data_IF_547473057669
#
_entry.id   IF_547473057669
#
_cell.length_a   1.000
_cell.length_b   1.000
_cell.length_c   1.000
_cell.angle_alpha   90.00
_cell.angle_beta   90.00
_cell.angle_gamma   90.00
#
_symmetry.space_group_name_H-M   'P 1'
#
loop_
_entity.id
_entity.type
_entity.pdbx_description
1 polymer ?
#
# COMPACT_ATOMS: atom_id res chain seq x y z
N UNK A 1 3.04 6.24 -49.83
CA UNK A 1 2.31 5.78 -48.41
C UNK A 1 2.40 6.30 -46.75
N UNK A 2 1.66 7.20 -46.51
CA UNK A 2 1.38 8.16 -46.01
C UNK A 2 1.33 7.54 -44.76
N UNK A 3 2.53 7.78 -43.85
CA UNK A 3 2.60 7.04 -42.38
C UNK A 3 1.86 8.04 -41.61
N UNK A 4 0.60 7.59 -41.10
CA UNK A 4 -0.30 8.79 -40.38
C UNK A 4 0.29 8.52 -38.63
N UNK A 5 1.83 9.14 -38.36
CA UNK A 5 1.94 9.02 -37.18
C UNK A 5 1.24 9.61 -36.19
N UNK A 6 -0.26 10.43 -36.49
CA UNK A 6 -1.12 11.24 -35.57
C UNK A 6 -1.18 9.76 -34.23
N UNK A 7 -1.07 8.86 -34.78
CA UNK A 7 -1.59 7.44 -33.83
C UNK A 7 -0.30 7.09 -32.73
N UNK A 8 -0.09 8.04 -32.85
CA UNK A 8 1.70 7.54 -31.69
C UNK A 8 1.38 8.35 -31.24
N UNK A 9 0.75 9.40 -31.06
CA UNK A 9 0.99 10.76 -30.46
C UNK A 9 0.26 10.87 -29.37
N UNK A 10 -1.11 9.77 -29.52
CA UNK A 10 -1.82 9.44 -28.00
C UNK A 10 -2.64 8.29 -28.50
N UNK A 11 -1.67 7.29 -27.78
CA UNK A 11 -2.24 6.40 -26.99
C UNK A 11 -2.12 6.86 -25.71
N UNK A 12 -3.02 7.36 -25.14
CA UNK A 12 -3.08 7.35 -23.85
C UNK A 12 -2.24 6.49 -22.95
N UNK A 13 -1.14 6.76 -22.24
CA UNK A 13 0.36 6.25 -21.90
C UNK A 13 -0.30 4.95 -20.56
N UNK A 14 -1.43 5.21 -20.68
CA UNK A 14 -1.87 4.24 -19.47
C UNK A 14 -3.49 3.67 -20.21
N UNK A 15 -3.71 2.47 -20.03
CA UNK A 15 -4.83 1.88 -20.76
C UNK A 15 -6.11 2.15 -20.07
N UNK A 16 -7.35 1.95 -20.47
CA UNK A 16 -8.68 2.45 -20.57
C UNK A 16 -8.96 2.37 -18.93
N UNK A 17 -8.14 0.91 -18.11
CA UNK A 17 -8.63 0.44 -16.97
C UNK A 17 -7.56 1.55 -15.86
N UNK A 18 -7.23 2.95 -16.09
CA UNK A 18 -5.88 3.55 -15.67
C UNK A 18 -6.67 4.96 -14.96
N UNK A 19 -7.95 5.27 -16.07
CA UNK A 19 -8.82 6.00 -15.70
C UNK A 19 -10.02 5.76 -14.98
N UNK A 20 -10.48 4.61 -14.81
CA UNK A 20 -10.71 4.09 -13.79
C UNK A 20 -10.75 4.38 -12.04
N UNK A 21 -9.39 4.80 -11.73
CA UNK A 21 -9.22 5.10 -10.55
C UNK A 21 -9.52 6.76 -10.36
N UNK A 22 -10.05 7.55 -11.08
CA UNK A 22 -10.52 8.49 -10.58
C UNK A 22 -12.00 8.48 -10.93
N UNK A 23 -13.04 7.25 -10.94
CA UNK A 23 -14.13 6.98 -11.07
C UNK A 23 -14.76 7.92 -10.47
N UNK A 24 -16.11 8.33 -10.34
CA UNK A 24 -16.73 9.07 -9.61
C UNK A 24 -17.31 8.54 -8.47
N UNK A 25 -17.03 7.14 -8.27
CA UNK A 25 -17.49 6.84 -7.12
C UNK A 25 -16.40 6.41 -6.05
N UNK A 26 -15.61 6.75 -6.17
CA UNK A 26 -13.53 6.18 -5.63
C UNK A 26 -13.11 7.44 -4.74
N UNK A 27 -12.84 7.49 -3.85
CA UNK A 27 -11.72 8.68 -2.85
C UNK A 27 -10.92 8.23 -3.93
N UNK A 28 -9.49 9.31 -3.89
CA UNK A 28 -8.23 9.30 -4.20
C UNK A 28 -6.93 10.24 -3.57
N UNK A 29 -5.91 9.79 -3.34
CA UNK A 29 -4.74 11.47 -3.09
C UNK A 29 -4.82 12.14 -4.25
N UNK A 30 -5.58 13.24 -3.67
CA UNK A 30 -4.31 14.32 -4.11
C UNK A 30 -3.31 14.71 -3.88
N UNK A 31 -2.29 14.84 -4.89
CA UNK A 31 -0.79 14.96 -4.58
C UNK A 31 -0.01 15.95 -5.12
N UNK A 32 0.58 17.17 -3.94
CA UNK A 32 1.18 18.44 -4.06
C UNK A 32 2.69 18.33 -3.23
N UNK A 33 3.79 18.86 -3.47
CA UNK A 33 4.54 19.51 -3.10
C UNK A 33 5.53 18.59 -2.99
N UNK A 34 5.70 17.80 -3.99
CA UNK A 34 6.67 16.52 -4.09
C UNK A 34 8.28 17.08 -3.59
N UNK A 35 9.01 16.47 -3.30
CA UNK A 35 10.06 16.81 -3.14
C UNK A 35 11.30 16.41 -4.29
N UNK A 36 10.45 15.54 -5.22
CA UNK A 36 11.34 15.04 -6.76
C UNK A 36 10.88 16.13 -7.26
N UNK A 37 10.18 17.09 -7.46
CA UNK A 37 9.42 17.74 -8.63
C UNK A 37 11.01 18.88 -9.14
N UNK A 38 10.30 18.76 -10.51
CA UNK A 38 11.74 19.49 -11.63
C UNK A 38 11.03 21.29 -11.16
N UNK A 39 12.22 22.73 -11.22
CA UNK A 39 11.75 23.36 -11.51
C UNK A 39 11.08 24.04 -12.83
N UNK A 40 9.42 24.38 -12.74
CA UNK A 40 8.88 24.73 -13.75
C UNK A 40 9.86 26.08 -14.59
N UNK A 41 10.60 26.53 -14.17
CA UNK A 41 11.41 27.82 -14.43
C UNK A 41 10.29 29.10 -14.02
N UNK A 42 10.09 30.33 -14.72
CA UNK A 42 9.76 31.63 -14.00
C UNK A 42 8.83 32.08 -15.80
N UNK A 43 9.28 31.19 -16.77
CA UNK A 43 8.75 31.81 -17.94
C UNK A 43 9.76 31.67 -19.32
N UNK A 44 11.05 32.04 -18.30
CA UNK A 44 12.24 32.80 -18.99
C UNK A 44 12.49 31.35 -19.33
N UNK A 45 13.24 31.69 -21.32
CA UNK A 45 14.04 30.61 -22.25
C UNK A 45 15.13 29.58 -21.24
N UNK A 46 15.67 30.52 -20.56
CA UNK A 46 16.83 29.60 -20.14
C UNK A 46 16.48 29.10 -18.26
N UNK A 47 15.30 29.13 -17.81
CA UNK A 47 14.83 29.14 -16.10
C UNK A 47 14.33 27.93 -16.16
N UNK A 48 14.26 27.14 -15.25
CA UNK A 48 14.00 25.77 -15.13
C UNK A 48 14.63 24.56 -15.77
N UNK A 49 14.05 23.56 -15.52
CA UNK A 49 14.73 22.22 -15.91
C UNK A 49 14.49 21.99 -17.28
N UNK A 50 15.41 21.16 -18.25
CA UNK A 50 14.77 21.08 -19.11
C UNK A 50 14.03 19.44 -19.22
N UNK A 51 13.40 19.26 -17.96
CA UNK A 51 12.64 18.24 -18.48
C UNK A 51 12.04 18.27 -17.12
N UNK A 52 10.74 19.10 -17.54
CA UNK A 52 10.31 19.29 -16.25
C UNK A 52 9.09 18.15 -15.44
N UNK A 53 8.56 18.04 -14.44
CA UNK A 53 7.89 17.05 -13.75
C UNK A 53 7.83 17.87 -12.67
N UNK A 54 6.23 17.65 -12.54
CA UNK A 54 5.10 18.48 -11.46
C UNK A 54 3.99 16.71 -10.74
N UNK A 55 4.80 16.59 -9.81
CA UNK A 55 4.21 15.61 -9.32
C UNK A 55 4.75 13.62 -9.50
N UNK A 56 5.42 14.03 -10.91
CA UNK A 56 5.25 13.10 -11.91
C UNK A 56 5.98 11.66 -11.70
N UNK A 57 7.42 11.53 -10.41
CA UNK A 57 7.70 10.37 -9.75
C UNK A 57 6.42 9.48 -8.50
N UNK A 58 5.86 10.13 -8.17
CA UNK A 58 4.35 9.66 -7.46
C UNK A 58 3.04 9.00 -8.07
N UNK A 59 2.87 7.89 -7.82
CA UNK A 59 1.77 7.06 -8.36
C UNK A 59 1.22 6.16 -7.08
N UNK A 60 0.02 6.14 -6.99
CA UNK A 60 -1.04 5.41 -5.93
C UNK A 60 -1.57 4.26 -6.98
N UNK A 61 -1.55 3.35 -5.92
CA UNK A 61 -2.05 1.78 -5.48
C UNK A 61 -4.26 2.35 -6.43
N UNK A 62 -4.40 1.63 -6.63
CA UNK A 62 -6.04 2.05 -7.09
C UNK A 62 -6.93 1.10 -6.00
N UNK A 63 -6.01 0.21 -5.04
CA UNK A 63 -6.53 -0.31 -3.87
C UNK A 63 -6.99 0.47 -2.99
N UNK A 64 -7.97 1.81 -2.46
CA UNK A 64 -8.08 2.72 -1.77
C UNK A 64 -8.64 2.23 -0.60
N UNK A 65 -8.70 2.39 0.69
CA UNK A 65 -9.74 2.05 1.39
C UNK A 65 -10.87 3.54 2.21
N UNK A 66 -11.91 3.50 2.15
CA UNK A 66 -12.63 4.30 2.51
C UNK A 66 -13.73 3.90 3.22
N UNK A 67 -13.27 3.65 4.47
CA UNK A 67 -14.53 3.06 5.64
C UNK A 67 -14.71 4.13 6.58
N UNK A 68 -15.82 4.28 7.06
CA UNK A 68 -16.23 5.22 8.27
C UNK A 68 -14.90 5.00 9.28
N UNK A 69 -14.39 4.33 9.66
CA UNK A 69 -13.11 4.17 10.71
C UNK A 69 -11.93 4.41 10.20
N UNK A 70 -11.48 5.11 8.69
CA UNK A 70 -10.71 5.49 8.12
C UNK A 70 -10.08 5.78 6.61
N UNK A 71 -9.09 6.19 6.47
CA UNK A 71 -8.91 6.13 4.90
C UNK A 71 -7.30 5.43 4.73
N UNK A 72 -7.17 4.80 3.65
CA UNK A 72 -5.29 4.36 3.63
C UNK A 72 -5.45 4.19 1.62
N UNK A 73 -4.15 4.53 1.75
CA UNK A 73 -3.53 4.39 -0.10
C UNK A 73 -2.43 3.85 0.47
N UNK A 74 -1.73 2.94 -0.82
CA UNK A 74 -0.07 2.49 -1.48
C UNK A 74 0.11 3.70 -1.88
N UNK A 75 1.10 4.50 -1.35
CA UNK A 75 1.85 5.47 -2.71
C UNK A 75 2.97 4.84 -3.29
N UNK A 76 3.68 4.63 -4.14
CA UNK A 76 4.94 4.62 -5.04
C UNK A 76 5.49 5.13 -5.72
N UNK A 77 6.88 4.86 -5.91
CA UNK A 77 7.76 6.06 -6.96
C UNK A 77 7.15 5.77 -8.19
N UNK A 78 7.41 6.18 -9.47
CA UNK A 78 7.19 5.81 -10.77
C UNK A 78 7.97 6.22 -11.77
N UNK A 79 8.89 5.64 -12.32
CA UNK A 79 10.15 5.81 -13.09
C UNK A 79 9.34 6.82 -14.45
N UNK A 80 10.17 7.73 -14.84
CA UNK A 80 9.48 8.55 -16.28
C UNK A 80 10.30 8.15 -17.17
N UNK A 81 9.05 7.91 -18.40
CA UNK A 81 10.04 7.46 -19.65
C UNK A 81 9.73 8.97 -20.61
N UNK A 82 10.66 9.49 -21.37
CA UNK A 82 10.77 10.57 -21.22
C UNK A 82 11.31 10.83 -22.66
N UNK A 83 11.70 11.56 -23.96
CA UNK A 83 12.35 11.98 -24.92
C UNK A 83 13.51 11.65 -25.36
N UNK A 84 14.14 11.67 -24.19
CA UNK A 84 15.78 11.47 -23.64
C UNK A 84 16.19 10.09 -23.28
N UNK A 85 15.18 9.99 -22.86
CA UNK A 85 15.61 8.68 -22.34
C UNK A 85 14.79 8.03 -20.84
N UNK A 86 15.15 6.96 -20.07
CA UNK A 86 14.17 6.53 -19.05
C UNK A 86 15.10 7.76 -17.68
N UNK A 87 14.24 7.67 -16.72
CA UNK A 87 14.72 8.72 -15.39
C UNK A 87 13.97 8.32 -14.32
N UNK A 88 14.93 7.50 -13.56
CA UNK A 88 14.50 7.09 -12.36
C UNK A 88 13.84 7.69 -11.26
N UNK A 89 13.11 7.22 -10.75
CA UNK A 89 12.30 7.78 -9.37
C UNK A 89 13.59 7.54 -8.39
N UNK A 90 13.93 8.69 -7.59
CA UNK A 90 14.57 8.58 -6.61
C UNK A 90 14.32 7.26 -5.32
N UNK A 91 14.85 6.75 -4.67
CA UNK A 91 15.07 6.07 -3.64
C UNK A 91 14.00 6.13 -2.85
N UNK A 92 13.91 7.31 -2.55
CA UNK A 92 12.39 8.16 -1.33
C UNK A 92 12.34 9.17 -1.78
N UNK A 93 11.40 10.28 -1.59
CA UNK A 93 10.98 11.50 -1.42
C UNK A 93 9.73 11.99 -0.50
N UNK A 94 9.21 13.02 -0.45
CA UNK A 94 8.13 13.42 0.30
C UNK A 94 7.25 14.01 -0.73
N UNK A 95 5.94 13.89 -0.16
CA UNK A 95 4.47 14.70 -1.09
C UNK A 95 3.79 15.11 -0.14
N UNK A 96 2.89 15.79 -0.12
CA UNK A 96 2.03 16.30 0.56
C UNK A 96 0.55 15.44 -0.42
N UNK A 97 -0.10 14.44 0.96
CA UNK A 97 -1.27 13.70 0.56
C UNK A 97 -2.73 14.38 1.05
N UNK A 98 -3.74 14.78 0.46
CA UNK A 98 -4.55 14.75 0.63
C UNK A 98 -5.65 13.99 -0.47
N UNK A 99 -6.34 13.40 1.37
CA UNK A 99 -7.84 12.88 0.90
C UNK A 99 -9.31 13.10 -0.29
N UNK A 100 -9.12 13.06 -1.13
CA UNK A 100 -10.33 13.88 -1.72
C UNK A 100 -11.37 13.15 -2.38
N UNK A 101 -12.64 13.59 -2.16
CA UNK A 101 -13.85 12.22 -2.48
C UNK A 101 -14.17 11.43 -1.85
N UNK A 102 -13.80 11.55 -0.64
CA UNK A 102 -14.08 10.30 0.56
C UNK A 102 -15.53 10.03 0.38
N UNK A 103 -15.82 8.93 0.34
CA UNK A 103 -17.25 8.49 0.39
C UNK A 103 -17.63 7.66 1.69
N UNK A 104 -17.44 7.23 2.46
CA UNK A 104 -17.54 6.35 3.76
C UNK A 104 -16.77 7.00 4.75
N UNK A 105 -15.65 7.31 4.43
CA UNK A 105 -14.47 7.75 6.17
C UNK A 105 -14.88 9.75 5.86
N UNK A 106 -15.88 10.63 7.18
CA UNK A 106 -15.62 11.71 7.11
C UNK A 106 -14.98 12.59 7.82
N UNK A 107 -14.26 12.98 7.42
CA UNK A 107 -13.75 14.19 8.24
C UNK A 107 -14.46 15.40 8.80
N UNK A 108 -14.32 15.27 10.00
CA UNK A 108 -15.52 16.38 10.73
C UNK A 108 -14.55 17.52 10.64
N UNK A 109 -14.49 18.84 10.60
CA UNK A 109 -13.66 20.60 10.82
C UNK A 109 -13.34 20.12 12.07
N UNK A 110 -12.10 20.39 12.18
CA UNK A 110 -11.50 20.44 13.52
C UNK A 110 -11.05 19.15 14.53
N UNK A 111 -12.06 18.27 13.72
CA UNK A 111 -11.54 16.99 14.18
C UNK A 111 -10.04 16.48 13.79
N UNK A 112 -9.44 15.97 14.75
CA UNK A 112 -7.93 14.94 14.83
C UNK A 112 -8.36 13.72 14.43
N UNK A 113 -7.13 13.10 13.90
CA UNK A 113 -7.55 11.71 13.02
C UNK A 113 -5.72 11.49 13.38
N UNK A 114 -5.41 10.35 13.87
CA UNK A 114 -3.82 9.84 13.99
C UNK A 114 -4.20 9.20 12.01
N UNK A 115 -3.04 9.83 11.95
CA UNK A 115 -2.21 8.80 10.87
C UNK A 115 -0.83 8.21 10.99
N UNK A 116 -0.27 7.51 9.96
CA UNK A 116 0.99 6.87 10.04
C UNK A 116 1.48 6.69 8.55
N UNK A 117 2.34 6.53 8.19
CA UNK A 117 2.89 6.30 7.02
C UNK A 117 3.56 4.57 7.69
N UNK A 118 3.30 3.41 7.14
CA UNK A 118 4.10 2.10 6.81
C UNK A 118 4.97 1.89 5.83
N UNK A 119 6.27 1.63 5.41
CA UNK A 119 7.05 0.95 5.00
C UNK A 119 6.76 0.08 4.08
N UNK A 120 6.80 -0.45 2.79
CA UNK A 120 5.95 -1.68 2.38
C UNK A 120 7.00 -2.80 2.34
N UNK A 121 8.57 -2.74 2.80
CA UNK A 121 9.86 -3.77 2.38
C UNK A 121 9.60 -4.54 3.69
N UNK A 122 9.95 -3.46 4.47
CA UNK A 122 9.53 -4.40 6.19
C UNK A 122 8.78 -4.16 7.02
N UNK A 123 7.29 -3.48 6.60
CA UNK A 123 6.36 -2.86 7.46
C UNK A 123 6.89 -2.29 8.83
N UNK A 124 7.69 -1.73 8.85
CA UNK A 124 8.13 -0.40 9.83
C UNK A 124 7.68 1.03 9.41
N UNK A 125 6.56 1.04 11.22
CA UNK A 125 6.21 2.46 10.74
C UNK A 125 7.92 3.43 11.05
N UNK A 126 6.98 4.39 9.71
CA UNK A 126 8.29 4.94 9.38
C UNK A 126 7.92 6.68 9.21
N UNK A 127 6.73 7.19 9.85
CA UNK A 127 6.22 8.25 10.19
C UNK A 127 4.93 8.11 10.70
N UNK A 128 4.44 8.72 11.24
CA UNK A 128 3.25 9.37 12.05
C UNK A 128 2.81 10.55 12.56
N UNK A 129 1.59 10.79 13.72
CA UNK A 129 1.61 11.62 14.24
C UNK A 129 -0.45 11.84 14.16
N UNK A 130 -0.98 13.19 14.32
CA UNK A 130 -2.13 13.61 14.06
C UNK A 130 -2.67 14.33 13.19
N UNK A 131 -3.53 14.37 11.83
CA UNK A 131 -3.98 15.49 11.18
C UNK A 131 -5.22 15.67 11.98
N UNK A 132 -5.16 17.22 11.62
CA UNK A 132 -6.42 18.03 12.04
C UNK A 132 -6.94 18.46 10.96
N UNK A 133 -8.72 18.03 10.65
CA UNK A 133 -9.38 18.62 9.60
C UNK A 133 -9.69 19.97 9.56
N UNK A 134 -9.24 20.82 8.28
CA UNK A 134 -9.35 22.32 8.27
C UNK A 134 -10.64 22.41 8.27
N UNK A 135 -11.10 23.93 8.09
CA UNK A 135 -12.55 24.67 7.92
C UNK A 135 -13.52 23.67 6.86
N UNK A 136 -13.23 23.19 6.25
CA UNK A 136 -13.96 22.65 4.38
C UNK A 136 -13.46 20.91 4.96
N UNK A 137 -13.44 20.45 5.96
CA UNK A 137 -13.15 19.28 6.70
C UNK A 137 -12.41 18.44 5.55
N UNK A 138 -11.11 19.21 5.12
CA UNK A 138 -10.07 18.47 4.33
C UNK A 138 -8.79 18.02 5.15
N UNK A 139 -8.23 16.70 5.02
CA UNK A 139 -7.12 16.59 5.59
C UNK A 139 -6.13 16.38 4.97
N UNK A 140 -4.98 16.71 5.18
CA UNK A 140 -3.72 16.84 4.44
C UNK A 140 -2.57 16.47 5.16
N UNK A 141 -2.20 15.52 4.95
CA UNK A 141 -0.93 14.79 5.59
C UNK A 141 0.44 15.59 4.71
N UNK A 142 1.78 16.29 5.14
CA UNK A 142 2.43 17.46 5.14
C UNK A 142 3.69 16.66 4.91
N UNK A 143 4.58 16.58 3.83
CA UNK A 143 5.56 15.94 3.52
C UNK A 143 5.67 14.13 4.00
N UNK A 144 4.76 13.83 3.30
CA UNK A 144 4.58 12.26 3.32
C UNK A 144 5.69 11.55 2.63
N UNK A 145 6.59 10.59 3.70
CA UNK A 145 7.85 9.80 2.77
C UNK A 145 7.11 8.54 2.41
N UNK A 146 7.76 8.71 0.69
CA UNK A 146 7.56 7.32 -0.02
C UNK A 146 9.02 6.68 -0.25
N UNK A 147 8.76 5.29 -0.46
CA UNK A 147 10.31 4.69 -0.15
C UNK A 147 9.77 4.01 -1.67
N UNK A 148 10.77 3.57 -2.35
CA UNK A 148 11.16 2.74 -4.01
C UNK A 148 9.84 1.47 -3.20
N UNK A 149 10.12 0.80 -2.40
CA UNK A 149 9.47 -0.20 -2.11
C UNK A 149 7.68 0.04 -1.77
N UNK A 150 7.05 0.96 -2.06
CA UNK A 150 6.09 1.93 -1.35
C UNK A 150 5.93 2.09 0.32
N UNK A 151 4.90 2.60 -0.07
CA UNK A 151 4.66 3.58 1.31
C UNK A 151 3.08 3.65 1.71
N UNK A 152 2.67 2.58 2.87
CA UNK A 152 1.13 2.48 3.39
C UNK A 152 1.02 3.65 3.88
N UNK A 153 -0.12 4.36 3.76
CA UNK A 153 -0.44 5.73 4.30
C UNK A 153 -2.17 5.49 4.59
N UNK A 154 -2.32 5.90 6.33
CA UNK A 154 -3.45 5.77 6.63
C UNK A 154 -3.32 6.53 7.50
N UNK A 155 -5.07 7.06 7.46
CA UNK A 155 -5.73 8.12 8.76
C UNK A 155 -6.56 7.48 9.04
N UNK A 156 -6.75 7.99 10.28
CA UNK A 156 -8.45 6.81 11.18
C UNK A 156 -7.65 5.95 12.06
N UNK A 157 -8.63 5.37 12.58
CA UNK A 157 -8.29 3.95 13.94
C UNK A 157 -8.90 2.95 12.55
N UNK A 158 -8.44 3.20 11.43
CA UNK A 158 -8.23 1.54 10.16
C UNK A 158 -7.35 0.81 11.31
N UNK A 159 -8.07 -0.50 11.82
CA UNK A 159 -7.22 -1.33 11.68
C UNK A 159 -6.87 -2.15 10.33
N UNK A 160 -6.04 -1.11 9.91
CA UNK A 160 -5.02 -1.61 8.39
C UNK A 160 -4.12 -2.69 9.37
N UNK A 161 -4.79 -3.69 9.23
CA UNK A 161 -3.86 -5.43 10.36
C UNK A 161 -3.02 -4.82 10.93
N UNK A 162 -3.03 -4.55 12.03
CA UNK A 162 -2.26 -4.90 13.32
C UNK A 162 -0.66 -4.42 12.73
N UNK A 163 -0.48 -3.10 13.28
CA UNK A 163 0.92 -2.83 13.91
C UNK A 163 0.50 -1.50 15.34
N UNK A 164 0.35 -1.56 16.50
CA UNK A 164 -0.29 -0.79 17.53
C UNK A 164 1.45 0.34 17.74
N UNK A 165 1.17 1.61 17.78
CA UNK A 165 2.25 2.12 18.62
C UNK A 165 2.98 1.60 19.87
N UNK A 166 4.05 1.47 19.74
CA UNK A 166 5.11 0.95 21.23
C UNK A 166 4.31 1.77 22.10
N UNK A 167 3.22 0.92 22.85
CA UNK A 167 2.77 1.29 24.16
C UNK A 167 3.05 0.00 24.69
N UNK A 168 3.87 0.05 26.06
CA UNK A 168 4.22 -1.15 26.79
C UNK A 168 3.07 -2.11 27.04
N UNK A 169 4.02 -3.41 26.13
CA UNK A 169 3.74 -5.02 26.81
C UNK A 169 2.29 -5.02 27.29
N UNK A 170 1.45 -4.97 25.96
CA UNK A 170 0.15 -5.52 25.80
C UNK A 170 1.07 -7.17 24.85
N UNK A 171 0.01 -8.13 25.68
CA UNK A 171 0.22 -9.69 25.03
C UNK A 171 0.53 -9.77 23.74
N UNK A 172 1.72 -9.68 23.35
CA UNK A 172 1.86 -10.13 22.06
C UNK A 172 0.97 -11.09 21.52
N UNK A 173 0.06 -10.97 20.35
CA UNK A 173 -0.28 -11.58 19.52
C UNK A 173 0.04 -12.53 18.46
N UNK A 174 -0.26 -13.58 17.88
CA UNK A 174 0.18 -13.98 16.80
C UNK A 174 -0.09 -13.09 15.68
N UNK A 175 1.05 -13.37 14.62
CA UNK A 175 0.55 -11.89 13.19
C UNK A 175 0.63 -13.15 12.30
N UNK A 176 0.00 -12.62 11.12
CA UNK A 176 0.36 -13.17 10.00
C UNK A 176 0.98 -11.72 8.75
N UNK A 177 1.66 -11.87 7.84
CA UNK A 177 2.12 -11.18 6.83
C UNK A 177 2.75 -11.82 5.46
N UNK A 178 1.97 -11.15 4.27
CA UNK A 178 2.10 -11.84 3.28
C UNK A 178 3.26 -10.73 2.66
N UNK A 179 4.15 -10.82 1.92
CA UNK A 179 5.08 -10.43 1.10
C UNK A 179 4.71 -9.79 -0.28
N UNK A 180 4.12 -10.65 -0.80
CA UNK A 180 3.27 -10.55 -2.18
C UNK A 180 2.38 -10.76 -1.89
N UNK A 181 1.08 -9.97 -2.26
CA UNK A 181 -0.38 -10.20 -2.90
C UNK A 181 -0.48 -9.49 -4.59
N UNK A 182 -1.34 -10.17 -5.34
CA UNK A 182 -1.55 -11.38 -5.59
C UNK A 182 -0.24 -12.35 -5.18
N UNK A 183 -0.49 -13.76 -5.27
CA UNK A 183 0.73 -14.55 -5.24
C UNK A 183 0.37 -15.19 -6.71
N UNK A 184 1.99 -15.19 -7.59
CA UNK A 184 2.25 -16.29 -8.68
C UNK A 184 2.91 -17.47 -8.86
N UNK A 185 2.76 -18.25 -8.84
CA UNK A 185 4.01 -19.45 -8.81
C UNK A 185 4.27 -19.74 -7.21
N UNK A 186 5.89 -19.42 -7.19
CA UNK A 186 5.95 -19.72 -5.23
C UNK A 186 5.43 -18.14 -4.65
N UNK A 187 4.85 -18.77 -3.66
CA UNK A 187 4.66 -17.64 -2.38
C UNK A 187 4.95 -18.08 -0.75
N UNK A 188 5.39 -16.91 0.02
CA UNK A 188 5.65 -16.93 1.49
C UNK A 188 4.78 -16.30 2.14
N UNK A 189 4.84 -16.96 3.53
CA UNK A 189 4.22 -16.28 4.47
C UNK A 189 4.76 -15.83 5.46
N UNK A 190 4.92 -14.76 6.04
CA UNK A 190 5.89 -14.88 7.85
C UNK A 190 4.99 -15.16 9.01
N UNK A 191 4.66 -15.77 10.29
CA UNK A 191 3.90 -15.72 11.36
C UNK A 191 4.97 -14.97 12.26
N UNK A 192 4.38 -13.97 13.25
CA UNK A 192 5.10 -14.04 14.19
C UNK A 192 4.34 -14.42 15.89
N UNK A 193 5.02 -15.72 15.96
CA UNK A 193 4.38 -16.30 17.45
C UNK A 193 5.16 -15.10 18.71
N UNK A 194 4.19 -14.98 19.58
CA UNK A 194 4.20 -14.23 20.98
C UNK A 194 5.32 -14.70 21.87
N UNK A 195 5.29 -16.28 21.45
CA UNK A 195 5.72 -16.63 22.69
C UNK A 195 6.36 -18.44 22.02
N UNK A 196 7.14 -19.32 23.06
CA UNK A 196 7.01 -20.39 22.88
C UNK A 196 6.00 -21.27 22.76
N UNK A 197 5.15 -22.51 21.62
CA UNK A 197 4.49 -23.17 22.20
C UNK A 197 4.18 -24.17 20.90
N UNK A 198 3.24 -25.11 21.26
CA UNK A 198 2.44 -25.63 19.77
C UNK A 198 1.76 -24.97 19.16
N UNK A 199 1.91 -24.86 17.85
CA UNK A 199 1.25 -24.04 17.02
C UNK A 199 0.85 -24.86 15.53
N UNK A 200 0.16 -23.91 14.87
CA UNK A 200 -0.27 -24.48 13.53
C UNK A 200 -0.89 -23.11 12.59
N UNK A 201 0.10 -23.76 11.59
CA UNK A 201 -0.74 -22.68 9.97
C UNK A 201 -1.20 -23.29 8.82
N UNK A 202 -2.31 -23.34 8.26
CA UNK A 202 -3.52 -24.29 7.63
C UNK A 202 -3.62 -22.92 6.33
N UNK A 203 -3.78 -23.71 5.10
CA UNK A 203 -3.87 -22.96 4.13
C UNK A 203 -6.02 -23.65 4.00
N UNK A 204 -6.73 -22.50 3.68
CA UNK A 204 -8.06 -23.01 3.73
C UNK A 204 -8.82 -22.35 2.27
N UNK A 205 -9.53 -23.04 1.42
CA UNK A 205 -10.48 -22.58 0.76
C UNK A 205 -11.61 -21.27 1.15
N UNK A 206 -12.13 -20.78 0.03
CA UNK A 206 -13.04 -19.68 0.66
C UNK A 206 -14.41 -20.87 1.25
N UNK A 207 -14.53 -21.95 1.02
CA UNK A 207 -15.76 -22.53 1.98
C UNK A 207 -15.24 -23.05 3.33
N UNK A 208 -13.88 -22.69 3.58
CA UNK A 208 -13.48 -23.09 5.55
C UNK A 208 -12.57 -24.57 5.11
N UNK A 209 -12.64 -24.75 3.87
CA UNK A 209 -12.09 -26.33 3.65
C UNK A 209 -10.52 -26.06 4.03
N UNK A 210 -9.51 -27.14 4.77
CA UNK A 210 -8.18 -27.29 4.24
C UNK A 210 -7.53 -27.66 3.48
N UNK A 211 -6.95 -26.82 3.06
CA UNK A 211 -6.14 -27.41 1.44
C UNK A 211 -4.88 -27.86 1.67
N UNK A 212 -4.21 -27.01 3.14
CA UNK A 212 -2.69 -27.74 2.94
C UNK A 212 -2.75 -27.17 4.10
N UNK A 213 -1.80 -27.71 5.02
CA UNK A 213 -0.68 -26.95 6.57
C UNK A 213 0.43 -27.23 6.23
N UNK A 214 0.60 -25.88 6.37
CA UNK A 214 1.61 -25.33 6.10
C UNK A 214 2.49 -25.30 6.89
N UNK A 215 2.54 -25.51 8.48
CA UNK A 215 3.31 -25.32 9.73
C UNK A 215 2.37 -26.35 11.12
N UNK A 216 3.02 -27.28 11.97
CA UNK A 216 2.57 -27.92 12.44
C UNK A 216 3.02 -28.34 13.62
N UNK A 217 3.32 -27.69 15.03
CA UNK A 217 4.66 -28.43 15.70
C UNK A 217 4.38 -27.51 16.88
N UNK A 218 5.47 -27.34 17.51
CA UNK A 218 6.46 -26.36 18.65
C UNK A 218 7.02 -24.78 17.41
N UNK A 219 6.49 -23.84 18.08
CA UNK A 219 6.84 -23.00 17.55
C UNK A 219 7.62 -22.54 18.54
N UNK A 220 9.54 -21.58 17.95
CA UNK A 220 9.92 -20.76 19.07
C UNK A 220 9.11 -19.16 18.79
N UNK A 221 9.72 -18.70 20.39
CA UNK A 221 8.83 -16.96 20.07
C UNK A 221 9.44 -16.47 19.00
N UNK A 222 9.23 -15.88 18.03
CA UNK A 222 9.36 -14.33 17.10
C UNK A 222 9.04 -14.99 15.71
N UNK A 223 9.78 -15.06 14.54
CA UNK A 223 9.18 -14.82 13.54
C UNK A 223 9.41 -16.77 12.79
N UNK A 224 8.89 -16.72 12.03
CA UNK A 224 8.88 -18.27 11.12
C UNK A 224 8.58 -17.87 9.88
N UNK A 225 9.35 -18.06 8.89
CA UNK A 225 9.05 -17.95 7.06
C UNK A 225 8.45 -18.91 7.06
N UNK A 226 7.39 -19.17 5.92
CA UNK A 226 6.74 -20.42 6.06
C UNK A 226 6.29 -20.28 4.18
N UNK A 227 6.57 -21.51 3.34
CA UNK A 227 6.44 -21.43 2.15
C UNK A 227 5.14 -21.98 1.55
N UNK A 228 4.76 -21.54 0.98
CA UNK A 228 3.39 -20.90 0.21
C UNK A 228 3.06 -21.82 -1.17
N UNK A 229 2.86 -23.25 -1.03
CA UNK A 229 2.92 -24.01 -2.69
C UNK A 229 2.06 -23.25 -3.75
N UNK A 230 1.88 -22.08 -4.09
CA UNK A 230 0.79 -21.73 -4.95
C UNK A 230 0.75 -21.79 -6.24
N UNK A 231 2.05 -22.92 -6.80
CA UNK A 231 1.52 -23.54 -8.10
C UNK A 231 0.81 -24.53 -7.87
N UNK A 232 0.55 -25.27 -6.67
CA UNK A 232 -0.20 -26.41 -6.78
C UNK A 232 -1.97 -26.01 -6.01
N UNK A 233 -2.14 -24.50 -6.31
CA UNK A 233 -3.43 -23.86 -5.69
C UNK A 233 -4.01 -24.13 -7.25
N UNK A 234 -5.26 -23.97 -7.43
CA UNK A 234 -6.26 -23.10 -8.65
C UNK A 234 -5.92 -21.54 -8.06
N UNK A 235 -5.87 -20.81 -9.18
CA UNK A 235 -6.77 -19.35 -9.33
C UNK A 235 -7.79 -19.15 -8.31
N UNK A 236 -7.76 -18.34 -7.46
CA UNK A 236 -8.57 -17.97 -6.29
C UNK A 236 -8.49 -17.34 -5.29
N UNK A 237 -9.09 -17.46 -4.47
CA UNK A 237 -9.37 -16.80 -2.86
C UNK A 237 -8.82 -17.87 -1.91
N UNK A 238 -8.30 -17.87 -0.98
CA UNK A 238 -7.68 -19.06 -0.17
C UNK A 238 -7.35 -17.77 1.22
N UNK A 239 -7.63 -18.55 2.35
CA UNK A 239 -7.21 -17.96 3.81
C UNK A 239 -6.17 -18.66 4.44
N UNK A 240 -5.28 -17.97 4.64
CA UNK A 240 -4.50 -18.09 5.81
C UNK A 240 -4.40 -18.24 7.18
N UNK A 241 -4.38 -19.12 8.02
CA UNK A 241 -4.81 -19.48 9.10
C UNK A 241 -3.49 -19.95 10.19
N UNK A 242 -3.34 -18.68 11.43
CA UNK A 242 -2.02 -19.24 11.93
C UNK A 242 -2.74 -19.42 13.53
N UNK A 243 -2.37 -20.18 14.40
CA UNK A 243 -3.04 -20.78 15.58
C UNK A 243 -2.03 -21.42 16.86
N UNK A 244 -2.07 -20.77 17.81
CA UNK A 244 -0.92 -20.52 18.60
C UNK A 244 -1.92 -20.77 20.33
N UNK A 245 -1.82 -21.58 21.17
CA UNK A 245 -2.24 -21.27 22.23
C UNK A 245 -3.65 -21.14 22.63
N UNK A 246 -4.65 -21.66 21.80
CA UNK A 246 -6.27 -20.64 21.59
C UNK A 246 -6.27 -19.86 21.25
N UNK A 247 -5.15 -18.44 20.51
CA UNK A 247 -5.25 -17.63 19.74
C UNK A 247 -5.46 -18.05 18.71
N UNK A 248 -5.92 -17.45 17.14
CA UNK A 248 -5.93 -17.39 15.69
C UNK A 248 -6.00 -15.91 15.22
N UNK A 249 -5.47 -15.87 14.32
CA UNK A 249 -4.97 -14.79 13.32
C UNK A 249 -5.14 -15.49 11.78
N UNK A 250 -6.06 -14.46 11.00
CA UNK A 250 -6.06 -14.64 9.87
C UNK A 250 -6.16 -13.54 8.21
N UNK A 251 -5.24 -14.08 7.40
CA UNK A 251 -4.79 -13.60 6.09
C UNK A 251 -5.58 -13.76 4.68
N UNK A 252 -5.99 -13.13 4.15
CA UNK A 252 -6.66 -13.87 2.96
C UNK A 252 -5.43 -13.42 1.99
N UNK A 253 -5.33 -14.44 0.95
CA UNK A 253 -4.53 -14.80 -0.19
C UNK A 253 -4.77 -15.01 -1.36
N UNK A 254 -4.80 -14.41 -2.50
CA UNK A 254 -5.19 -14.11 -3.57
C UNK A 254 -3.82 -15.31 -4.32
N UNK A 255 -4.84 -15.90 -5.23
CA UNK A 255 -3.54 -16.55 -5.99
C UNK A 255 -3.72 -16.49 -7.70
N UNK A 256 -3.15 -16.30 -8.32
CA UNK A 256 -2.77 -16.08 -9.77
C UNK A 256 -2.20 -17.16 -10.80
N UNK A 257 -2.77 -17.23 -11.90
CA UNK A 257 -1.75 -18.05 -12.55
C UNK A 257 -1.01 -17.07 -13.37
#
# INVERSE_FOLDING_TARGET
HNTDLSSMYWLPMLGPSYLWRWSSARSFPALSHCSADHDPGDGHVYSGDSLGTINGFVEWDSLVVDEPGGWAVTLRPRDLVTTLGPMNAPDSFTVDVTPRRLQAFHAVPGQSFPWRVMRTSDDAIVQGGDVVADSLGRLTLEAVRVYRGGSLVSIGDLSVLDVPPPRAAAAARVALSLPRQPLRGAGEAFVSWPRAGEARVDLLDVTGRRVSTLFHGAAEEGRTRLAIPAHALHAGIYWLVASEGGESTTKRVVVLK
#
